data_IF_367570773968
#
_entry.id   IF_367570773968
#
_cell.length_a   1.000
_cell.length_b   1.000
_cell.length_c   1.000
_cell.angle_alpha   90.00
_cell.angle_beta   90.00
_cell.angle_gamma   90.00
#
_symmetry.space_group_name_H-M   'P 1'
#
loop_
_entity.id
_entity.type
_entity.pdbx_description
1 polymer ?
#
# COMPACT_ATOMS: atom_id res chain seq x y z
N UNK A 1 -21.22 -22.05 -4.23
CA UNK A 1 -19.47 -21.50 -5.12
C UNK A 1 -18.13 -22.58 -4.18
N UNK A 2 -17.25 -23.35 -5.24
CA UNK A 2 -16.61 -24.30 -5.23
C UNK A 2 -15.38 -23.63 -4.45
N UNK A 3 -15.09 -21.65 -3.99
CA UNK A 3 -14.06 -21.61 -3.24
C UNK A 3 -14.71 -21.53 -2.04
N UNK A 4 -15.64 -22.04 -1.25
CA UNK A 4 -15.43 -22.29 0.21
C UNK A 4 -14.26 -22.52 0.90
N UNK A 5 -13.60 -21.57 1.50
CA UNK A 5 -12.92 -21.43 1.90
C UNK A 5 -12.41 -22.67 3.25
N UNK A 6 -14.00 -22.55 4.07
CA UNK A 6 -13.75 -24.17 4.85
C UNK A 6 -13.42 -25.55 4.66
N UNK A 7 -14.15 -25.39 3.09
CA UNK A 7 -13.74 -27.00 2.43
C UNK A 7 -12.11 -26.97 1.61
N UNK A 8 -11.05 -25.85 1.70
CA UNK A 8 -9.68 -25.92 1.79
C UNK A 8 -9.11 -25.49 2.65
N UNK A 9 -9.53 -25.73 3.94
CA UNK A 9 -8.79 -25.69 4.85
C UNK A 9 -9.08 -27.21 5.72
N UNK A 10 -9.74 -27.99 5.44
CA UNK A 10 -9.99 -29.10 5.76
C UNK A 10 -8.91 -30.06 4.98
N UNK A 11 -8.77 -29.83 3.77
CA UNK A 11 -7.76 -30.59 2.95
C UNK A 11 -6.38 -30.13 3.47
N UNK A 12 -6.43 -29.10 4.12
CA UNK A 12 -5.06 -28.63 4.72
C UNK A 12 -4.88 -29.48 6.09
N UNK A 13 -5.46 -29.88 6.79
CA UNK A 13 -5.70 -30.47 8.33
C UNK A 13 -5.41 -32.08 7.83
N UNK A 14 -5.63 -33.10 6.62
CA UNK A 14 -5.22 -34.05 6.44
C UNK A 14 -3.81 -34.09 6.01
N UNK A 15 -3.29 -33.28 5.72
CA UNK A 15 -2.19 -33.38 5.07
C UNK A 15 -2.02 -33.04 3.53
N UNK A 16 -2.79 -33.44 3.00
CA UNK A 16 -3.42 -33.40 1.25
C UNK A 16 -3.47 -31.98 0.77
N UNK A 17 -2.94 -31.55 -0.43
CA UNK A 17 -3.20 -30.34 -0.91
C UNK A 17 -3.69 -30.27 -2.11
N UNK A 18 -5.02 -30.38 -2.86
CA UNK A 18 -5.10 -30.80 -3.88
C UNK A 18 -5.73 -29.39 -4.66
N UNK A 19 -5.55 -28.55 -4.12
CA UNK A 19 -5.54 -27.26 -4.67
C UNK A 19 -4.81 -27.18 -5.75
N UNK A 20 -3.57 -27.55 -6.41
CA UNK A 20 -2.74 -27.02 -7.44
C UNK A 20 -3.38 -28.47 -8.59
N UNK A 21 -4.02 -29.58 -8.01
CA UNK A 21 -4.77 -30.26 -9.33
C UNK A 21 -6.43 -30.00 -9.46
N UNK A 22 -7.05 -29.13 -8.89
CA UNK A 22 -8.31 -28.82 -9.01
C UNK A 22 -8.02 -27.41 -9.67
N UNK A 23 -6.81 -27.00 -9.67
CA UNK A 23 -6.79 -25.71 -10.86
C UNK A 23 -5.75 -25.84 -11.78
N UNK A 24 -5.24 -26.83 -11.95
CA UNK A 24 -4.21 -27.48 -13.17
C UNK A 24 -3.93 -26.50 -14.54
N UNK A 25 -5.64 -25.89 -14.69
CA UNK A 25 -5.85 -25.18 -15.36
C UNK A 25 -5.52 -24.15 -15.86
N UNK A 26 -5.73 -23.60 -14.75
CA UNK A 26 -5.27 -22.14 -14.17
C UNK A 26 -3.88 -22.16 -14.08
N UNK A 27 -3.23 -22.50 -13.83
CA UNK A 27 -1.63 -22.84 -13.36
C UNK A 27 -1.04 -23.21 -14.28
N UNK A 28 -1.63 -23.27 -15.25
CA UNK A 28 -1.17 -23.86 -16.66
C UNK A 28 -0.26 -22.83 -17.39
N UNK A 29 -1.12 -21.45 -17.13
CA UNK A 29 -0.51 -20.15 -17.56
C UNK A 29 0.76 -19.80 -16.91
N UNK A 30 1.01 -19.98 -15.64
CA UNK A 30 2.13 -20.30 -14.78
C UNK A 30 3.45 -21.17 -15.30
N UNK A 31 3.05 -21.79 -15.97
CA UNK A 31 4.29 -23.05 -16.35
C UNK A 31 4.46 -24.34 -15.73
N UNK A 32 2.78 -24.10 -14.49
CA UNK A 32 2.30 -25.18 -13.86
C UNK A 32 3.15 -25.76 -12.42
N UNK A 33 4.22 -25.03 -12.20
CA UNK A 33 5.36 -25.57 -11.54
C UNK A 33 5.37 -24.37 -10.38
N UNK A 34 4.94 -23.17 -10.91
CA UNK A 34 5.08 -21.82 -9.52
C UNK A 34 4.58 -22.28 -8.81
N UNK A 35 4.90 -21.91 -7.10
CA UNK A 35 4.66 -22.58 -5.97
C UNK A 35 5.02 -21.52 -5.13
N UNK A 36 5.52 -20.72 -5.07
CA UNK A 36 5.77 -18.98 -4.44
C UNK A 36 5.66 -17.86 -5.11
N UNK A 37 5.21 -16.93 -4.49
CA UNK A 37 5.69 -15.49 -5.17
C UNK A 37 6.13 -14.40 -4.15
N UNK A 38 7.00 -13.98 -4.54
CA UNK A 38 7.44 -12.83 -3.45
C UNK A 38 7.88 -11.54 -3.95
N UNK A 39 6.81 -10.57 -3.10
CA UNK A 39 6.09 -9.28 -3.76
C UNK A 39 7.03 -8.33 -2.69
N UNK A 40 7.48 -7.31 -2.89
CA UNK A 40 7.71 -6.12 -2.63
C UNK A 40 7.78 -4.32 -3.22
N UNK A 41 8.20 -3.60 -2.47
CA UNK A 41 8.33 -2.74 -3.13
C UNK A 41 6.91 -1.84 -3.06
N UNK A 42 5.28 -2.01 -2.89
CA UNK A 42 4.59 -1.47 -3.13
C UNK A 42 3.56 -2.37 -2.17
N UNK A 43 2.51 -1.78 -1.82
CA UNK A 43 1.25 -2.43 -0.60
C UNK A 43 0.41 -3.57 -1.52
N UNK A 44 0.01 -4.47 -1.23
CA UNK A 44 -0.10 -6.09 -1.97
C UNK A 44 -1.50 -6.36 -1.28
N UNK A 45 -2.25 -6.11 -1.97
CA UNK A 45 -3.80 -6.48 -1.38
C UNK A 45 -4.40 -7.75 -0.68
N UNK A 46 -4.71 -7.95 0.59
CA UNK A 46 -4.48 -9.09 0.98
C UNK A 46 -5.69 -10.25 0.27
N UNK A 47 -6.95 -9.61 -0.09
CA UNK A 47 -7.29 -10.57 -1.02
C UNK A 47 -6.90 -11.39 -2.52
N UNK A 48 -5.80 -10.65 -3.20
CA UNK A 48 -4.56 -11.25 -3.95
C UNK A 48 -4.00 -11.75 -3.34
N UNK A 49 -3.67 -11.90 -2.23
CA UNK A 49 -2.88 -13.23 -1.12
C UNK A 49 -3.68 -14.38 -0.98
N UNK A 50 -5.04 -13.91 -0.64
CA UNK A 50 -5.72 -15.04 -0.44
C UNK A 50 -6.27 -15.74 -1.97
N UNK A 51 -6.15 -15.00 -2.99
CA UNK A 51 -7.21 -15.15 -4.19
C UNK A 51 -5.42 -16.50 -4.79
N UNK A 52 -4.49 -16.18 -4.73
CA UNK A 52 -3.41 -17.08 -5.45
C UNK A 52 -3.03 -18.33 -4.36
N UNK A 53 -3.12 -17.91 -3.10
CA UNK A 53 -3.31 -19.30 -2.19
C UNK A 53 -4.42 -20.29 -2.12
N UNK A 54 -5.20 -19.61 -2.50
CA UNK A 54 -6.49 -20.65 -2.54
C UNK A 54 -6.42 -21.57 -3.72
N UNK A 55 -5.73 -20.92 -5.07
CA UNK A 55 -5.10 -22.07 -6.14
C UNK A 55 -3.46 -22.90 -5.63
N UNK A 56 -3.35 -22.45 -4.77
CA UNK A 56 -1.95 -23.31 -4.35
C UNK A 56 -0.59 -22.79 -4.37
N UNK A 57 -0.50 -21.48 -4.71
CA UNK A 57 0.32 -20.12 -5.02
C UNK A 57 0.65 -19.43 -3.77
N UNK A 58 1.61 -20.23 -2.78
CA UNK A 58 1.62 -19.06 -1.76
C UNK A 58 2.56 -17.71 -2.14
N UNK A 59 2.16 -16.59 -1.71
CA UNK A 59 2.29 -15.37 -2.18
C UNK A 59 3.19 -14.47 -0.58
N UNK A 60 4.26 -14.03 -0.68
CA UNK A 60 5.04 -13.98 0.50
C UNK A 60 5.30 -12.44 0.18
N UNK A 61 4.62 -11.72 1.42
CA UNK A 61 5.05 -9.86 1.26
C UNK A 61 6.28 -9.73 1.52
N UNK A 62 7.49 -8.41 1.56
CA UNK A 62 8.15 -8.36 2.29
C UNK A 62 8.16 -6.61 2.01
N UNK A 63 9.00 -5.80 3.04
CA UNK A 63 9.24 -4.39 2.98
C UNK A 63 10.48 -4.42 3.31
N UNK A 64 11.25 -3.16 2.15
CA UNK A 64 12.61 -3.26 2.39
C UNK A 64 12.74 -1.66 1.24
N UNK A 65 13.30 -0.95 1.59
CA UNK A 65 14.17 0.26 0.72
C UNK A 65 15.57 -0.02 0.55
N UNK A 66 16.33 0.42 -0.71
CA UNK A 66 17.42 0.79 -1.29
C UNK A 66 18.65 0.70 -0.08
N UNK A 67 18.04 1.95 1.19
CA UNK A 67 18.96 1.92 1.81
C UNK A 67 18.98 1.17 2.63
N UNK A 68 18.06 0.08 2.80
CA UNK A 68 18.75 -1.03 3.64
C UNK A 68 18.93 -2.52 2.93
N UNK A 69 19.24 -2.31 1.85
CA UNK A 69 20.19 -3.84 1.30
C UNK A 69 19.67 -4.72 0.54
N UNK A 70 18.07 -4.31 0.19
CA UNK A 70 17.25 -3.75 0.22
C UNK A 70 16.00 -4.11 1.39
N UNK A 71 15.94 -5.17 2.26
CA UNK A 71 14.89 -6.01 2.90
C UNK A 71 15.10 -5.63 4.18
N UNK A 72 14.27 -5.10 5.01
CA UNK A 72 13.96 -4.93 6.28
C UNK A 72 12.95 -6.13 6.73
N UNK A 73 12.19 -6.33 6.43
CA UNK A 73 11.30 -7.39 6.95
C UNK A 73 10.50 -8.55 5.82
N UNK A 74 10.44 -9.10 6.32
CA UNK A 74 9.51 -10.29 4.98
C UNK A 74 8.62 -11.73 5.75
N UNK A 75 7.46 -11.82 5.04
CA UNK A 75 6.39 -12.85 5.66
C UNK A 75 7.22 -13.93 5.07
N UNK A 76 7.12 -14.93 6.03
CA UNK A 76 7.77 -16.69 5.96
C UNK A 76 6.93 -17.65 5.22
N UNK A 77 7.10 -18.32 4.53
CA UNK A 77 6.44 -19.88 4.50
C UNK A 77 6.06 -20.62 5.53
N UNK A 78 4.99 -20.48 5.65
CA UNK A 78 3.88 -20.96 7.16
C UNK A 78 3.92 -19.69 8.27
N UNK A 79 4.69 -18.71 8.66
CA UNK A 79 4.66 -17.65 9.29
C UNK A 79 4.20 -16.45 8.60
N UNK A 80 2.98 -16.55 8.25
CA UNK A 80 2.46 -15.45 7.80
C UNK A 80 1.03 -14.46 8.30
N UNK A 81 1.42 -13.32 8.19
CA UNK A 81 0.05 -12.65 9.04
C UNK A 81 -0.27 -11.26 7.69
N UNK A 82 -1.45 -12.03 6.97
CA UNK A 82 -2.48 -10.99 6.25
C UNK A 82 -2.71 -9.41 6.58
N UNK A 83 -2.05 -8.77 5.90
CA UNK A 83 -1.93 -7.07 5.74
C UNK A 83 -0.65 -6.44 6.34
N UNK A 84 0.22 -7.25 6.83
CA UNK A 84 1.77 -7.50 7.26
C UNK A 84 2.75 -7.20 6.17
N UNK A 85 3.66 -6.16 6.38
CA UNK A 85 4.97 -6.91 5.63
C UNK A 85 5.66 -7.67 5.99
N UNK A 86 5.65 -8.74 7.02
CA UNK A 86 6.45 -9.41 7.89
C UNK A 86 7.11 -9.41 9.28
N UNK A 87 8.12 -9.49 9.79
CA UNK A 87 8.84 -9.67 10.78
C UNK A 87 10.12 -9.09 10.33
N UNK A 88 10.93 -8.42 11.27
CA UNK A 88 12.59 -7.89 11.11
C UNK A 88 12.97 -9.55 10.64
N UNK A 89 13.84 -9.09 9.59
CA UNK A 89 14.95 -10.28 9.12
C UNK A 89 15.70 -9.95 10.37
N UNK A 90 16.92 -11.21 10.01
CA UNK A 90 18.03 -11.75 11.30
C UNK A 90 18.73 -10.69 11.45
N UNK A 91 19.04 -10.24 12.80
CA UNK A 91 19.89 -9.13 13.10
C UNK A 91 19.46 -7.35 12.66
N UNK A 92 18.01 -7.41 12.09
CA UNK A 92 17.44 -6.22 11.70
C UNK A 92 16.94 -5.33 13.21
N UNK A 93 16.75 -4.46 13.66
CA UNK A 93 16.05 -4.16 14.63
C UNK A 93 15.10 -2.94 14.18
N UNK A 94 13.92 -3.15 14.57
CA UNK A 94 12.89 -2.00 14.11
C UNK A 94 12.23 -1.61 15.35
N UNK A 95 11.99 0.06 15.31
CA UNK A 95 11.45 0.63 16.48
C UNK A 95 10.17 1.77 15.07
N UNK A 96 9.52 2.57 16.39
CA UNK A 96 8.65 3.29 15.76
C UNK A 96 8.61 4.27 16.17
N UNK A 97 9.08 5.57 15.83
CA UNK A 97 9.61 6.78 16.38
C UNK A 97 8.54 7.52 16.04
N UNK A 98 8.03 8.27 17.56
CA UNK A 98 7.03 9.13 17.72
C UNK A 98 5.56 8.59 17.65
N UNK A 99 5.33 7.29 18.17
CA UNK A 99 3.72 6.72 17.78
C UNK A 99 2.58 7.73 18.42
N UNK A 100 2.03 7.43 17.73
CA UNK A 100 0.51 8.21 18.06
C UNK A 100 0.02 7.17 19.16
N UNK A 101 -1.41 7.58 19.16
CA UNK A 101 -2.26 6.85 20.42
C UNK A 101 -2.70 5.60 19.75
N UNK A 102 -2.34 5.33 18.31
CA UNK A 102 -2.86 3.67 17.33
C UNK A 102 -1.21 3.41 17.35
N UNK A 103 -0.22 3.81 18.02
CA UNK A 103 0.74 3.46 18.12
C UNK A 103 1.49 3.37 16.85
N UNK A 104 1.37 4.48 15.37
CA UNK A 104 1.68 4.91 14.24
C UNK A 104 2.59 5.20 14.43
N UNK A 105 3.61 5.58 13.80
CA UNK A 105 4.74 6.69 13.61
C UNK A 105 5.88 6.25 12.27
N UNK A 106 6.54 6.63 12.44
CA UNK A 106 8.16 6.95 11.57
C UNK A 106 9.00 5.30 11.76
N UNK A 107 8.96 4.51 10.67
CA UNK A 107 9.85 3.18 10.91
C UNK A 107 11.17 3.96 11.02
N UNK A 108 11.60 3.01 11.58
CA UNK A 108 13.36 3.29 11.79
C UNK A 108 13.77 2.04 12.04
N UNK A 109 15.05 2.10 11.61
CA UNK A 109 15.60 0.71 11.03
C UNK A 109 17.32 0.76 11.75
N UNK A 110 17.72 -0.24 12.42
CA UNK A 110 18.97 -0.82 12.79
C UNK A 110 19.34 -2.15 12.55
N UNK A 111 20.22 -1.97 11.83
CA UNK A 111 21.16 -3.30 11.69
C UNK A 111 22.49 -3.09 10.74
N UNK A 112 22.93 -4.36 10.28
CA UNK A 112 24.05 -4.35 8.91
C UNK A 112 23.70 -4.51 7.93
N UNK A 113 22.79 -4.49 7.45
CA UNK A 113 21.94 -3.96 6.05
C UNK A 113 22.08 -2.44 6.01
N UNK A 114 21.76 -1.95 7.21
CA UNK A 114 21.61 -0.24 6.69
C UNK A 114 22.94 0.23 6.18
N UNK A 115 22.42 1.22 4.99
CA UNK A 115 24.00 2.05 4.03
C UNK A 115 24.79 2.67 5.24
N UNK A 116 25.87 2.72 5.02
CA UNK A 116 26.97 3.32 5.83
C UNK A 116 26.62 4.91 5.82
N UNK A 117 25.74 5.48 4.54
CA UNK A 117 25.47 6.61 4.11
C UNK A 117 24.92 7.20 2.62
N UNK A 118 24.78 8.47 2.50
CA UNK A 118 24.78 9.15 1.07
C UNK A 118 26.20 9.17 0.60
N UNK A 119 26.26 8.60 -0.73
CA UNK A 119 27.77 8.94 -1.24
C UNK A 119 27.75 10.57 -1.37
N UNK A 120 29.21 11.03 -1.23
CA UNK A 120 29.34 12.45 -1.07
C UNK A 120 28.23 13.54 -0.55
N UNK A 121 27.53 13.22 0.65
CA UNK A 121 26.42 13.94 0.87
C UNK A 121 26.39 13.72 2.27
N UNK A 122 27.39 14.41 3.48
CA UNK A 122 27.22 13.94 4.86
C UNK A 122 26.52 14.37 5.59
N UNK A 123 25.67 15.85 5.03
CA UNK A 123 24.52 16.46 5.75
C UNK A 123 23.34 15.39 5.49
N UNK A 124 22.56 14.82 4.59
CA UNK A 124 22.10 14.21 4.27
C UNK A 124 22.00 12.97 5.23
N UNK A 125 23.17 12.16 5.27
CA UNK A 125 23.55 11.33 6.12
C UNK A 125 23.54 11.46 7.53
N UNK A 126 23.49 12.54 8.00
CA UNK A 126 23.59 12.67 9.57
C UNK A 126 21.86 13.42 9.79
N UNK A 127 20.95 13.77 9.00
CA UNK A 127 19.39 13.71 9.31
C UNK A 127 19.02 12.54 9.05
N UNK A 128 19.61 11.82 8.12
CA UNK A 128 19.01 10.07 8.36
C UNK A 128 19.00 9.49 9.48
N UNK A 129 19.87 9.84 10.78
CA UNK A 129 19.94 8.40 11.32
C UNK A 129 19.79 9.44 12.87
N UNK A 130 19.25 8.87 14.13
CA UNK A 130 18.97 9.42 15.41
C UNK A 130 20.06 9.07 16.10
N UNK A 131 20.21 9.99 16.76
CA UNK A 131 21.32 9.50 17.67
C UNK A 131 21.45 8.15 18.85
N UNK A 132 20.46 7.66 18.38
CA UNK A 132 20.88 6.00 18.75
C UNK A 132 21.23 5.00 17.45
N UNK A 133 21.46 5.58 16.80
CA UNK A 133 22.13 4.77 15.02
C UNK A 133 20.96 3.98 14.29
N UNK A 134 19.87 4.39 14.54
CA UNK A 134 18.41 4.18 13.78
C UNK A 134 18.17 5.26 12.54
N UNK A 135 18.04 4.34 11.22
CA UNK A 135 18.23 5.02 9.90
C UNK A 135 16.69 5.48 9.84
N UNK A 136 16.05 6.22 9.71
CA UNK A 136 14.91 7.10 9.36
C UNK A 136 14.26 6.95 7.97
N UNK A 137 13.42 5.74 7.72
CA UNK A 137 13.07 4.77 6.29
C UNK A 137 12.35 6.08 5.79
N UNK A 138 11.33 7.17 6.63
CA UNK A 138 10.63 8.13 5.67
C UNK A 138 9.02 7.52 5.44
N UNK A 139 8.74 6.02 5.99
CA UNK A 139 7.86 5.43 5.58
C UNK A 139 6.94 5.66 7.58
N UNK A 140 5.55 5.35 7.22
CA UNK A 140 5.11 5.31 8.50
C UNK A 140 4.63 4.17 8.84
N UNK A 141 4.23 3.07 9.75
CA UNK A 141 3.59 2.27 10.39
C UNK A 141 3.65 2.04 11.45
N UNK A 142 3.15 0.99 11.63
CA UNK A 142 3.19 0.37 13.33
C UNK A 142 4.05 -1.06 13.50
N UNK A 143 3.75 -1.64 14.74
CA UNK A 143 4.30 -2.95 15.13
C UNK A 143 3.27 -3.79 15.85
N UNK A 144 3.05 -4.78 16.09
CA UNK A 144 2.12 -5.12 16.88
C UNK A 144 2.60 -5.89 17.90
N UNK A 145 2.04 -6.77 18.95
CA UNK A 145 2.49 -6.97 19.79
C UNK A 145 3.54 -8.21 19.44
N UNK A 146 3.73 -9.06 18.85
CA UNK A 146 4.04 -10.30 18.26
C UNK A 146 5.67 -9.44 17.16
N UNK A 147 5.75 -8.34 16.56
CA UNK A 147 6.38 -7.86 16.28
C UNK A 147 6.26 -7.82 14.46
N UNK A 148 4.79 -8.07 14.30
CA UNK A 148 4.41 -8.03 12.57
C UNK A 148 4.49 -6.39 12.39
N UNK A 149 5.06 -5.92 11.04
CA UNK A 149 5.28 -4.52 11.12
C UNK A 149 3.68 -4.43 9.61
N UNK A 150 3.55 -3.04 9.91
CA UNK A 150 2.33 -2.50 8.84
C UNK A 150 2.37 -1.80 9.11
N UNK A 151 2.71 -1.17 7.53
CA UNK A 151 3.17 -0.06 6.46
C UNK A 151 1.75 0.75 6.39
N UNK A 152 1.10 1.76 6.59
CA UNK A 152 0.41 2.84 6.68
C UNK A 152 0.29 4.04 5.76
N UNK A 153 1.83 4.14 5.12
CA UNK A 153 1.76 5.35 4.51
C UNK A 153 3.67 5.73 4.28
N UNK A 154 3.87 6.89 3.39
CA UNK A 154 4.86 7.95 3.77
C UNK A 154 4.86 8.98 4.01
N UNK A 155 5.65 9.32 5.01
CA UNK A 155 6.66 10.20 5.97
C UNK A 155 5.94 11.54 4.94
N UNK A 156 6.33 11.97 3.80
CA UNK A 156 6.24 13.28 3.09
C UNK A 156 5.26 12.92 2.38
N UNK A 157 4.19 12.06 2.16
CA UNK A 157 2.39 12.05 1.58
C UNK A 157 1.97 12.14 2.77
N UNK A 158 2.17 12.72 3.59
CA UNK A 158 1.31 12.87 5.19
C UNK A 158 0.48 13.76 4.72
N UNK A 159 -0.97 13.73 4.92
CA UNK A 159 -1.82 15.04 4.91
C UNK A 159 -1.95 15.40 6.36
N UNK A 160 -1.63 16.40 7.35
CA UNK A 160 -1.86 16.39 8.70
C UNK A 160 -2.73 17.98 8.50
N UNK A 161 -4.05 17.42 9.34
CA UNK A 161 -5.35 18.49 9.79
C UNK A 161 -4.81 19.40 10.39
N UNK A 162 -5.66 21.04 10.39
CA UNK A 162 -5.59 21.44 10.98
C UNK A 162 -5.80 21.58 12.71
N UNK A 163 -6.73 20.13 13.22
CA UNK A 163 -7.02 19.70 14.04
C UNK A 163 -5.79 18.74 15.24
N UNK A 164 -4.70 18.49 14.35
CA UNK A 164 -3.58 17.38 14.02
C UNK A 164 -3.50 16.16 13.84
N UNK A 165 -4.77 16.02 13.12
CA UNK A 165 -5.12 14.40 12.91
C UNK A 165 -4.31 14.19 11.13
N UNK A 166 -3.55 12.81 11.31
CA UNK A 166 -2.82 12.46 10.43
C UNK A 166 -4.01 11.76 9.32
N UNK A 167 -4.00 12.29 7.82
CA UNK A 167 -4.36 11.69 7.07
C UNK A 167 -3.30 10.40 6.18
N UNK A 168 -3.08 9.05 5.64
CA UNK A 168 -2.19 8.54 4.86
C UNK A 168 -3.14 8.94 3.69
N UNK A 169 -2.39 9.03 2.48
CA UNK A 169 -3.25 8.91 1.49
C UNK A 169 -2.98 7.67 0.49
N UNK A 170 -2.19 7.37 1.15
CA UNK A 170 -2.13 5.52 0.50
C UNK A 170 -3.42 4.77 1.14
N UNK A 171 -3.83 4.70 2.31
CA UNK A 171 -4.80 3.95 2.54
C UNK A 171 -6.07 4.13 1.40
N UNK A 172 -6.57 5.66 1.25
CA UNK A 172 -8.01 5.97 0.72
C UNK A 172 -7.50 5.60 -0.80
N UNK A 173 -6.38 5.61 -1.23
CA UNK A 173 -5.74 5.42 -2.57
C UNK A 173 -5.97 3.65 -2.92
N UNK A 174 -5.29 2.90 -1.83
CA UNK A 174 -6.19 1.44 -1.40
C UNK A 174 -7.66 1.42 -1.89
N UNK A 175 -8.46 2.17 -1.04
CA UNK A 175 -9.70 1.76 -0.72
C UNK A 175 -10.31 2.17 -2.21
N UNK A 176 -10.41 3.04 -2.94
CA UNK A 176 -10.40 4.15 -4.47
C UNK A 176 -9.81 2.95 -5.49
N UNK A 177 -8.62 2.42 -5.16
CA UNK A 177 -8.61 1.28 -6.30
C UNK A 177 -8.97 -0.10 -6.71
N UNK A 178 -9.91 -0.73 -5.32
CA UNK A 178 -11.29 -1.63 -5.82
C UNK A 178 -12.59 -0.79 -6.27
N UNK A 179 -12.65 0.31 -6.76
CA UNK A 179 -13.60 0.35 -7.28
C UNK A 179 -13.29 0.34 -8.85
N UNK A 180 -14.37 -0.71 -9.49
CA UNK A 180 -14.03 -0.87 -11.31
C UNK A 180 -14.07 0.29 -11.93
N UNK A 181 -13.17 0.27 -12.74
CA UNK A 181 -12.80 1.54 -14.05
C UNK A 181 -11.90 2.09 -13.06
N UNK A 182 -11.52 1.89 -11.91
CA UNK A 182 -10.23 2.71 -11.70
C UNK A 182 -8.69 2.19 -11.84
N UNK A 183 -8.37 2.42 -12.84
CA UNK A 183 -6.88 2.49 -13.66
C UNK A 183 -5.76 3.00 -12.33
N UNK A 184 -5.67 4.15 -12.35
CA UNK A 184 -4.99 4.58 -11.42
C UNK A 184 -5.51 5.78 -10.47
N UNK A 185 -5.35 5.52 -9.28
CA UNK A 185 -5.75 7.24 -8.32
C UNK A 185 -4.40 7.70 -7.70
N UNK A 186 -4.83 8.86 -7.18
CA UNK A 186 -3.75 9.41 -6.21
C UNK A 186 -4.61 10.24 -5.55
N UNK A 187 -4.16 10.71 -4.10
CA UNK A 187 -5.17 11.37 -2.89
C UNK A 187 -3.76 12.13 -2.49
N UNK A 188 -4.22 13.03 -2.36
CA UNK A 188 -3.82 14.00 -1.56
C UNK A 188 -4.27 15.86 -1.31
N UNK A 189 -3.69 16.32 -0.70
CA UNK A 189 -4.44 17.88 0.40
C UNK A 189 -4.47 18.95 -1.16
N UNK A 190 -5.41 19.10 -2.35
CA UNK A 190 -6.11 19.99 -3.02
C UNK A 190 -5.45 21.49 -2.33
N UNK A 191 -5.17 22.64 -2.70
CA UNK A 191 -4.67 23.36 -2.54
C UNK A 191 -5.59 24.90 -3.38
N UNK A 192 -6.22 25.57 -2.44
CA UNK A 192 -7.14 26.41 -3.06
C UNK A 192 -6.63 27.83 -2.95
N UNK A 193 -6.94 28.60 -4.39
CA UNK A 193 -6.31 30.12 -3.53
C UNK A 193 -7.31 31.30 -3.20
N UNK A 194 -8.72 31.04 -2.91
CA UNK A 194 -9.69 31.80 -2.19
C UNK A 194 -9.41 30.95 -1.03
N UNK A 195 -9.47 29.71 -0.21
CA UNK A 195 -9.74 29.08 0.64
C UNK A 195 -8.35 28.68 1.44
N UNK A 196 -7.08 29.58 1.60
CA UNK A 196 -5.53 29.01 1.65
C UNK A 196 -5.44 28.13 3.10
N UNK A 197 -6.29 28.59 4.00
CA UNK A 197 -6.13 27.81 5.49
C UNK A 197 -7.08 26.52 5.32
N UNK A 198 -8.20 25.78 4.43
CA UNK A 198 -9.00 24.87 4.00
C UNK A 198 -8.28 23.45 3.73
N UNK A 199 -7.80 22.73 4.18
CA UNK A 199 -7.26 21.22 3.30
C UNK A 199 -8.29 20.45 3.14
N UNK A 200 -8.80 20.26 1.38
CA UNK A 200 -9.43 19.87 0.81
C UNK A 200 -8.83 18.46 0.20
N UNK A 201 -9.46 17.33 0.82
CA UNK A 201 -8.96 16.01 0.20
C UNK A 201 -9.36 15.68 -0.95
N UNK A 202 -8.68 15.84 -2.01
CA UNK A 202 -9.10 15.28 -3.59
C UNK A 202 -8.32 13.73 -3.91
N UNK A 203 -9.15 13.09 -4.59
CA UNK A 203 -8.97 11.75 -5.03
C UNK A 203 -8.80 12.53 -6.67
N UNK A 204 -7.82 12.38 -7.28
CA UNK A 204 -7.74 12.21 -8.83
C UNK A 204 -7.46 10.69 -9.33
N UNK A 205 -8.31 10.46 -10.39
CA UNK A 205 -8.32 9.46 -10.77
C UNK A 205 -8.01 9.66 -12.20
N UNK A 206 -7.66 8.42 -12.62
CA UNK A 206 -7.56 8.25 -14.28
C UNK A 206 -7.92 6.85 -14.51
N UNK A 207 -9.42 6.99 -15.46
CA UNK A 207 -10.22 5.78 -15.07
C UNK A 207 -9.62 4.92 -16.57
N UNK A 208 -10.33 3.65 -16.32
CA UNK A 208 -10.50 2.62 -17.56
C UNK A 208 -11.73 2.95 -18.53
N UNK A 209 -11.53 4.08 -19.46
CA UNK A 209 -12.46 4.25 -20.05
C UNK A 209 -13.22 3.56 -20.68
N UNK A 210 -12.72 2.20 -21.75
CA UNK A 210 -12.97 1.08 -22.18
C UNK A 210 -13.90 0.24 -21.64
N UNK A 211 -13.20 -0.26 -20.14
CA UNK A 211 -14.24 -0.77 -18.95
C UNK A 211 -15.51 -0.19 -19.11
N UNK A 212 -15.27 1.04 -18.31
CA UNK A 212 -16.44 1.88 -17.70
C UNK A 212 -17.59 2.15 -19.29
N UNK A 213 -17.27 2.48 -20.18
CA UNK A 213 -17.80 2.07 -21.54
C UNK A 213 -18.58 0.74 -21.74
N UNK A 214 -17.90 -0.09 -21.73
CA UNK A 214 -18.21 -1.75 -21.68
C UNK A 214 -19.36 -1.76 -21.13
N UNK A 215 -19.18 -1.00 -19.98
CA UNK A 215 -20.23 -1.34 -18.93
C UNK A 215 -21.44 -0.37 -18.64
N UNK A 216 -21.82 0.34 -19.81
CA UNK A 216 -22.18 1.35 -19.82
C UNK A 216 -22.62 2.64 -19.30
N UNK A 217 -21.34 3.06 -18.65
CA UNK A 217 -21.49 4.11 -17.67
C UNK A 217 -21.24 5.41 -18.83
N UNK A 218 -22.42 6.29 -18.54
CA UNK A 218 -22.28 7.37 -19.58
C UNK A 218 -21.75 8.74 -18.87
N UNK A 219 -21.86 8.60 -17.77
CA UNK A 219 -21.58 9.74 -17.28
C UNK A 219 -20.00 9.43 -15.99
N UNK A 220 -19.05 8.99 -16.78
CA UNK A 220 -17.35 8.88 -15.40
C UNK A 220 -17.45 9.31 -14.46
N UNK A 221 -17.50 11.35 -14.04
CA UNK A 221 -17.49 11.65 -13.14
C UNK A 221 -18.70 11.63 -12.37
N UNK A 222 -19.46 11.43 -12.27
CA UNK A 222 -20.96 11.52 -11.86
C UNK A 222 -20.81 10.01 -10.95
N UNK A 223 -20.55 8.81 -11.81
CA UNK A 223 -20.17 7.34 -11.19
C UNK A 223 -19.17 7.00 -10.53
N UNK A 224 -17.98 7.95 -10.34
CA UNK A 224 -16.98 7.63 -9.36
C UNK A 224 -17.45 9.09 -8.59
N UNK A 225 -18.44 9.90 -8.42
CA UNK A 225 -18.56 10.57 -7.23
C UNK A 225 -19.48 10.04 -6.06
N UNK A 226 -20.09 8.80 -6.78
CA UNK A 226 -21.14 8.44 -6.00
C UNK A 226 -20.34 7.01 -5.51
N UNK A 227 -19.22 6.62 -5.92
CA UNK A 227 -18.67 5.50 -5.42
C UNK A 227 -17.83 5.96 -4.20
N UNK A 228 -17.48 6.90 -4.77
CA UNK A 228 -16.46 7.78 -3.21
C UNK A 228 -17.24 8.17 -2.14
N UNK A 229 -18.52 8.06 -2.51
CA UNK A 229 -19.94 8.61 -1.27
C UNK A 229 -19.82 7.65 -0.53
N UNK A 230 -20.12 5.89 -0.68
CA UNK A 230 -19.92 5.13 -0.94
C UNK A 230 -19.16 4.72 0.36
N UNK A 231 -17.64 5.33 -0.06
CA UNK A 231 -16.95 4.98 0.20
C UNK A 231 -16.21 5.65 1.48
N UNK A 232 -16.80 6.74 1.97
CA UNK A 232 -16.86 8.09 2.44
C UNK A 232 -17.33 7.48 3.64
N UNK A 233 -18.75 6.91 3.30
CA UNK A 233 -20.08 6.53 4.80
C UNK A 233 -19.34 5.28 5.65
N UNK A 234 -18.40 4.85 5.27
CA UNK A 234 -17.77 3.71 6.09
C UNK A 234 -16.04 4.41 6.71
N UNK A 235 -16.08 5.96 6.10
CA UNK A 235 -14.45 6.20 7.15
C UNK A 235 -14.87 7.52 7.57
N UNK A 236 -14.16 7.52 8.79
CA UNK A 236 -14.31 8.91 9.72
C UNK A 236 -14.22 9.74 8.76
N UNK A 237 -14.93 11.02 8.95
CA UNK A 237 -16.12 12.41 8.41
C UNK A 237 -14.39 12.98 8.63
N UNK A 238 -13.38 13.11 9.03
CA UNK A 238 -12.38 13.86 8.97
C UNK A 238 -10.82 13.53 7.95
N UNK A 239 -11.13 12.08 7.43
CA UNK A 239 -10.87 11.36 6.14
C UNK A 239 -11.36 11.47 5.11
N UNK A 240 -12.80 11.68 5.25
CA UNK A 240 -13.30 12.17 3.42
C UNK A 240 -13.17 12.59 2.78
N UNK A 241 -13.12 12.20 1.54
CA UNK A 241 -12.71 12.70 0.16
C UNK A 241 -13.86 13.75 -0.50
N UNK A 242 -13.32 15.17 -0.30
CA UNK A 242 -14.08 16.30 -0.71
C UNK A 242 -14.55 16.08 -2.42
N UNK A 243 -13.13 16.03 -2.90
CA UNK A 243 -13.46 16.21 -4.37
C UNK A 243 -12.67 14.98 -5.21
N UNK A 244 -13.45 14.43 -6.44
CA UNK A 244 -12.80 13.88 -7.72
C UNK A 244 -12.70 14.06 -8.80
N UNK A 245 -11.67 14.54 -9.02
CA UNK A 245 -11.14 14.70 -10.23
C UNK A 245 -10.29 13.78 -11.36
N UNK A 246 -10.92 13.62 -12.54
CA UNK A 246 -10.80 12.75 -13.45
C UNK A 246 -9.65 13.53 -14.39
N UNK A 247 -9.05 12.49 -14.74
CA UNK A 247 -7.81 12.54 -16.11
C UNK A 247 -7.91 12.10 -17.02
N UNK A 248 -7.83 12.39 -18.11
CA UNK A 248 -7.80 11.87 -19.93
C UNK A 248 -6.47 11.14 -19.97
N UNK A 249 -5.04 10.89 -19.06
CA UNK A 249 -4.16 10.70 -19.57
C UNK A 249 -3.38 9.84 -18.04
N UNK A 250 -2.55 8.96 -18.43
CA UNK A 250 -1.92 8.31 -17.21
C UNK A 250 -1.30 9.18 -16.03
N UNK A 251 -1.03 9.22 -15.02
CA UNK A 251 -0.13 10.07 -14.44
C UNK A 251 1.40 9.33 -14.52
N UNK A 252 2.15 10.63 -14.66
CA UNK A 252 3.79 10.80 -14.43
C UNK A 252 4.35 9.34 -13.78
N UNK A 253 5.36 8.45 -14.34
CA UNK A 253 5.70 7.21 -13.73
C UNK A 253 7.41 7.35 -13.71
N UNK A 254 7.94 6.66 -12.78
CA UNK A 254 9.50 6.78 -12.86
C UNK A 254 9.81 5.47 -13.66
N UNK A 255 10.92 5.25 -13.75
CA UNK A 255 11.71 4.14 -14.34
C UNK A 255 10.77 2.68 -13.14
N UNK A 256 10.41 2.35 -11.88
CA UNK A 256 10.24 1.58 -11.37
C UNK A 256 8.24 1.71 -11.46
N UNK A 257 8.04 2.25 -12.35
CA UNK A 257 6.34 2.54 -12.69
C UNK A 257 5.61 3.13 -11.94
N UNK A 258 6.48 3.86 -10.31
CA UNK A 258 5.39 3.91 -9.36
C UNK A 258 4.86 5.61 -9.81
N UNK A 259 4.19 5.86 -9.59
CA UNK A 259 3.66 7.32 -9.79
C UNK A 259 4.34 8.30 -9.24
N UNK A 260 4.82 9.52 -10.20
CA UNK A 260 5.46 11.06 -9.42
C UNK A 260 4.85 11.83 -8.88
N UNK A 261 4.23 11.83 -7.56
CA UNK A 261 3.61 12.69 -7.26
C UNK A 261 3.71 14.26 -7.06
N UNK A 262 4.90 14.50 -7.42
CA UNK A 262 5.42 15.75 -7.20
C UNK A 262 5.01 16.43 -8.64
N UNK A 263 4.40 16.00 -9.47
CA UNK A 263 4.30 16.05 -10.94
C UNK A 263 2.87 16.47 -10.97
N UNK A 264 2.10 16.31 -10.25
CA UNK A 264 0.10 16.49 -9.65
C UNK A 264 0.32 17.90 -9.46
N UNK A 265 -0.40 18.37 -10.20
CA UNK A 265 -1.17 20.07 -9.98
C UNK A 265 -2.15 19.71 -8.73
N UNK A 266 -1.97 20.16 -8.07
CA UNK A 266 -3.10 20.16 -6.66
C UNK A 266 -3.84 21.36 -6.50
N UNK A 267 -3.75 22.33 -7.46
CA UNK A 267 -4.30 23.51 -7.53
C UNK A 267 -6.14 22.61 -7.94
N UNK A 268 -7.00 23.37 -7.03
CA UNK A 268 -8.74 23.11 -7.09
C UNK A 268 -9.46 23.91 -7.45
N UNK A 269 -8.98 25.43 -7.66
CA UNK A 269 -10.01 26.66 -8.14
C UNK A 269 -10.03 26.36 -9.78
#
# INVERSE_FOLDING_TARGET
SLLDQSNLFASRKFGIDIRRTLFKSVLKPFGGKLEMIICGGAKLDEDIIRTFDSIGITVLNGYGITECSPLISANRNKYQKPGSVGTPILACRVKIDNPDENGEGEICVKGPNVMLGYFNNPEATAEAFDKDGYFHTGDYGRLDEEGWIYITGRKKNLIILSNGKNIYPEELEAELQKIEGVSEVVVYAGESKVQKDKITIVAEIYPDFDLLKARGVENPQSYFDDQVKLINSKLPVYKAIKRVKLRDTEFQKNTSRKIVRFSIDKQID
#
